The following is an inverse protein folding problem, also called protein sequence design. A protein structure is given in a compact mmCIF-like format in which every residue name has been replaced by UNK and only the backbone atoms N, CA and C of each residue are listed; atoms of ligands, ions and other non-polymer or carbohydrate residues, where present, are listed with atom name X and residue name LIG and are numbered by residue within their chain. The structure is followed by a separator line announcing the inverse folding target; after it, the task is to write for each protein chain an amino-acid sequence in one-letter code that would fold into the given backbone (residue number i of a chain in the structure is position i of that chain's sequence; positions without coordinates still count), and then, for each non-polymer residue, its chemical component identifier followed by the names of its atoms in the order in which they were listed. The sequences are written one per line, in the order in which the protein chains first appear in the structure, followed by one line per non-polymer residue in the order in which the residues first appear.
data_IF_129454169784
#
_entry.id   IF_129454169784
#
_cell.length_a   1.000
_cell.length_b   1.000
_cell.length_c   1.000
_cell.angle_alpha   90.00
_cell.angle_beta   90.00
_cell.angle_gamma   90.00
#
_symmetry.space_group_name_H-M   'P 1'
#
loop_
_entity.id
_entity.type
_entity.pdbx_description
1 polymer ?
#
# COMPACT_ATOMS: atom_id res chain seq x y z
N UNK A 1 5.60 10.38 -4.16
CA UNK A 1 4.03 9.56 -5.00
C UNK A 1 2.90 9.54 -3.89
N UNK A 2 2.07 10.22 -4.32
CA UNK A 2 0.88 10.32 -2.98
C UNK A 2 0.47 9.07 -2.60
N UNK A 3 0.23 8.90 -0.96
CA UNK A 3 -0.34 8.03 -0.90
C UNK A 3 -1.65 8.41 0.54
N UNK A 4 -2.36 7.20 0.28
CA UNK A 4 -3.12 7.82 1.79
C UNK A 4 -2.94 6.95 3.11
N UNK A 5 -2.54 7.73 3.96
CA UNK A 5 -2.13 6.91 5.01
C UNK A 5 -2.56 7.63 6.77
N UNK A 6 -1.70 7.01 7.39
CA UNK A 6 -2.65 7.54 8.73
C UNK A 6 -1.29 7.54 9.67
N UNK A 7 -1.52 8.41 10.50
CA UNK A 7 -0.41 8.66 11.66
C UNK A 7 -0.50 8.08 12.68
N UNK A 8 -2.05 7.93 13.29
CA UNK A 8 -2.92 7.47 14.38
C UNK A 8 -4.14 6.92 13.95
N UNK A 9 -4.59 5.91 14.52
CA UNK A 9 -5.46 5.36 14.60
C UNK A 9 -7.27 6.53 14.71
N UNK A 10 -8.27 6.35 14.41
CA UNK A 10 -9.14 7.15 14.93
C UNK A 10 -10.22 6.81 13.72
N UNK A 11 -10.89 7.95 13.58
CA UNK A 11 -12.48 8.35 12.74
C UNK A 11 -11.58 9.30 11.25
N UNK A 12 -12.47 8.78 10.30
CA UNK A 12 -12.27 8.78 8.76
C UNK A 12 -11.33 10.20 8.56
N UNK A 13 -11.37 11.18 9.69
CA UNK A 13 -10.34 12.61 9.62
C UNK A 13 -8.70 11.99 9.90
N UNK A 14 -8.47 11.02 9.89
CA UNK A 14 -6.81 11.19 10.31
C UNK A 14 -6.19 10.09 9.26
N UNK A 15 -6.88 10.16 8.24
CA UNK A 15 -6.54 10.00 6.52
C UNK A 15 -6.18 10.94 6.31
N UNK A 16 -4.78 11.28 5.48
CA UNK A 16 -4.28 12.12 5.14
C UNK A 16 -3.66 11.91 3.88
N UNK A 17 -3.47 12.49 2.50
CA UNK A 17 -2.92 12.48 1.45
C UNK A 17 -1.42 12.68 1.07
N UNK A 18 -0.35 12.68 1.27
CA UNK A 18 0.53 12.85 1.57
C UNK A 18 1.51 12.39 0.15
N UNK A 19 3.04 13.33 0.21
CA UNK A 19 4.20 12.12 -0.34
C UNK A 19 4.81 11.64 0.47
N UNK A 20 5.23 10.42 -0.44
CA UNK A 20 6.22 9.15 0.22
C UNK A 20 6.93 9.10 -0.16
N UNK A 21 8.44 8.54 -0.38
CA UNK A 21 9.51 7.95 -1.41
C UNK A 21 8.73 6.70 -1.88
N UNK A 22 9.11 6.86 -3.28
CA UNK A 22 8.47 5.42 -4.21
C UNK A 22 9.35 4.59 -3.39
N UNK A 23 9.19 3.16 -2.81
CA UNK A 23 9.73 2.40 -2.57
C UNK A 23 10.43 1.47 -4.01
N UNK A 24 11.62 0.28 -3.11
CA UNK A 24 12.41 -0.54 -4.10
C UNK A 24 12.17 -1.52 -3.54
N UNK A 25 11.91 -2.75 -4.67
CA UNK A 25 11.39 -4.06 -4.23
C UNK A 25 12.60 -4.51 -3.95
N UNK A 26 12.49 -5.15 -2.92
CA UNK A 26 13.22 -6.22 -2.38
C UNK A 26 13.27 -7.72 -2.60
N UNK A 27 14.21 -8.54 -2.61
CA UNK A 27 14.08 -10.17 -3.07
C UNK A 27 12.70 -10.47 -3.23
N UNK A 28 12.18 -11.36 -4.17
CA UNK A 28 11.06 -11.67 -4.38
C UNK A 28 9.68 -10.59 -4.34
N UNK A 29 10.14 -9.89 -4.69
CA UNK A 29 9.23 -8.35 -4.46
C UNK A 29 9.18 -7.48 -5.52
N UNK A 30 7.79 -7.12 -6.59
CA UNK A 30 7.69 -6.30 -7.33
C UNK A 30 7.53 -4.79 -6.96
N UNK A 31 7.71 -3.70 -7.72
CA UNK A 31 7.29 -2.44 -7.79
C UNK A 31 6.24 -2.22 -8.62
N UNK A 32 5.33 -1.87 -8.52
CA UNK A 32 3.59 -2.00 -9.57
C UNK A 32 3.46 -0.12 -9.24
N UNK A 33 3.35 -0.09 -10.63
CA UNK A 33 2.88 1.33 -10.54
C UNK A 33 1.23 0.76 -10.93
N UNK A 34 1.03 1.75 -9.82
CA UNK A 34 -0.63 1.54 -9.16
C UNK A 34 -1.65 2.08 -10.13
N UNK A 35 -3.05 1.28 -10.79
CA UNK A 35 -3.24 2.33 -12.32
C UNK A 35 -5.24 2.21 -11.14
N UNK A 36 -5.05 1.49 -10.41
CA UNK A 36 -6.72 1.52 -9.62
C UNK A 36 -6.13 1.01 -8.21
N UNK A 37 -7.27 1.43 -7.30
CA UNK A 37 -6.95 0.74 -5.53
C UNK A 37 -8.16 0.23 -5.49
N UNK A 38 -8.73 -0.70 -4.63
CA UNK A 38 -9.88 -1.32 -4.29
C UNK A 38 -10.05 -0.77 -2.47
N UNK A 39 -11.29 -0.03 -2.30
CA UNK A 39 -11.16 0.58 -0.75
C UNK A 39 -12.49 -1.16 0.08
N UNK A 40 -12.29 -1.18 0.95
CA UNK A 40 -13.01 -2.98 1.25
C UNK A 40 -13.04 -1.99 3.11
N UNK A 41 -14.50 -3.03 3.53
CA UNK A 41 -14.57 -2.78 4.72
C UNK A 41 -13.56 -2.78 5.79
N UNK A 42 -12.60 -3.77 5.68
CA UNK A 42 -11.57 -4.29 6.80
C UNK A 42 -10.64 -2.59 6.47
N UNK A 43 -10.38 -1.78 5.68
CA UNK A 43 -9.72 -0.88 5.74
C UNK A 43 -10.77 0.15 6.67
N UNK A 44 -11.23 0.20 7.28
CA UNK A 44 -12.01 1.01 7.78
C UNK A 44 -12.00 0.14 9.13
N UNK A 45 -11.73 -0.78 9.21
CA UNK A 45 -11.50 -1.34 10.69
C UNK A 45 -10.05 -1.48 10.96
N UNK A 46 -9.26 -1.27 10.00
CA UNK A 46 -7.53 -1.17 10.44
C UNK A 46 -7.36 0.41 10.61
N UNK A 47 -8.19 1.14 9.88
CA UNK A 47 -8.53 2.86 10.23
C UNK A 47 -8.28 3.09 11.80
N UNK A 48 -9.66 2.36 11.93
CA UNK A 48 -9.77 2.78 13.82
C UNK A 48 -9.21 1.96 14.99
N UNK A 49 -7.99 0.92 14.51
CA UNK A 49 -7.42 0.32 15.38
C UNK A 49 -8.01 -0.66 15.44
N UNK A 50 -8.83 -1.27 15.14
CA UNK A 50 -9.73 -2.87 15.45
C UNK A 50 -9.01 -4.13 14.81
N UNK A 51 -8.04 -3.91 14.31
CA UNK A 51 -6.96 -4.99 12.91
C UNK A 51 -6.54 -5.55 14.28
N UNK A 52 -6.55 -7.16 14.47
CA UNK A 52 -5.61 -7.69 15.62
C UNK A 52 -4.07 -7.78 14.33
N UNK A 53 -4.15 -7.90 13.14
CA UNK A 53 -2.90 -8.04 12.45
C UNK A 53 -2.45 -6.71 12.04
N UNK A 54 -3.34 -5.72 12.21
CA UNK A 54 -2.44 -4.37 11.21
C UNK A 54 -1.13 -3.77 12.15
N UNK A 55 -0.31 -3.33 11.27
CA UNK A 55 0.98 -3.23 11.77
C UNK A 55 0.37 -1.85 12.67
N UNK A 56 1.52 -0.97 13.34
CA UNK A 56 1.50 0.44 13.79
C UNK A 56 1.25 1.49 12.96
N UNK A 57 0.13 2.41 13.37
CA UNK A 57 1.12 3.67 12.43
C UNK A 57 2.09 4.23 12.83
N UNK A 58 2.76 4.99 11.63
CA UNK A 58 2.59 5.62 10.52
C UNK A 58 2.30 4.31 9.18
N UNK A 59 1.09 4.45 8.60
CA UNK A 59 0.94 3.05 7.71
C UNK A 59 -0.26 3.73 6.45
N UNK A 60 0.09 3.13 5.43
CA UNK A 60 -0.44 3.48 4.10
C UNK A 60 -1.86 2.01 4.42
N UNK A 61 -2.77 2.71 3.74
CA UNK A 61 -4.69 2.32 3.42
C UNK A 61 -4.56 1.45 2.59
N UNK A 62 -5.35 0.14 2.68
CA UNK A 62 -5.46 -0.34 0.87
C UNK A 62 -4.87 -1.64 0.88
N UNK A 63 -5.36 -2.87 0.59
CA UNK A 63 -4.88 -4.20 0.04
C UNK A 63 -4.67 -4.74 -1.05
N UNK A 64 -5.90 -4.06 -1.72
CA UNK A 64 -6.45 -4.38 -2.76
C UNK A 64 -6.04 -3.48 -4.74
N UNK A 65 -5.13 -3.67 -5.40
CA UNK A 65 -4.95 -2.94 -6.65
C UNK A 65 -4.86 -3.86 -7.77
N UNK A 66 -4.83 -2.43 -9.24
CA UNK A 66 -4.15 -3.58 -10.14
C UNK A 66 -3.46 -2.09 -10.59
N UNK A 67 -2.45 -2.66 -12.01
CA UNK A 67 -1.46 -1.50 -12.29
C UNK A 67 -0.45 -2.58 -12.92
N UNK A 68 0.61 -1.76 -13.14
CA UNK A 68 2.08 -2.11 -14.11
C UNK A 68 3.03 -2.59 -13.55
N UNK A 69 3.68 -3.93 -13.73
CA UNK A 69 4.87 -4.29 -13.03
C UNK A 69 5.91 -2.94 -13.40
N UNK A 70 6.62 -1.66 -12.58
CA UNK A 70 7.71 -1.30 -12.88
C UNK A 70 9.13 -1.60 -13.32
N UNK A 71 9.23 -2.40 -11.69
CA UNK A 71 10.61 -3.11 -11.79
C UNK A 71 10.47 -4.08 -10.60
N UNK A 72 11.28 -5.13 -11.23
CA UNK A 72 11.16 -6.57 -9.94
C UNK A 72 12.57 -6.52 -9.76
N UNK A 73 12.66 -6.96 -7.85
CA UNK A 73 13.52 -7.08 -7.08
C UNK A 73 13.92 -8.61 -7.31
N UNK A 74 15.75 -8.78 -6.66
CA UNK A 74 15.90 -10.14 -7.25
C UNK A 74 15.39 -11.29 -6.84
N UNK A 75 15.62 -12.37 -7.81
CA UNK A 75 14.93 -13.72 -7.86
C UNK A 75 13.91 -13.72 -8.15
N UNK A 76 13.24 -12.72 -8.36
CA UNK A 76 12.09 -12.96 -9.31
C UNK A 76 11.71 -13.22 -10.78
N UNK A 77 10.90 -13.87 -10.90
CA UNK A 77 10.59 -15.00 -11.66
C UNK A 77 9.13 -15.04 -11.97
N UNK A 78 8.49 -14.86 -13.16
CA UNK A 78 7.04 -14.74 -13.74
C UNK A 78 6.47 -13.56 -13.93
N UNK A 79 6.83 -12.49 -13.51
CA UNK A 79 6.76 -11.37 -13.97
C UNK A 79 8.33 -10.14 -14.10
N UNK A 80 7.78 -9.30 -15.32
CA UNK A 80 8.81 -8.68 -15.42
C UNK A 80 7.99 -6.88 -15.94
N UNK A 81 8.10 -6.23 -16.21
CA UNK A 81 8.79 -4.24 -16.65
C UNK A 81 7.60 -4.32 -17.35
N UNK A 82 6.41 -4.13 -17.47
CA UNK A 82 5.52 -3.71 -18.01
C UNK A 82 4.29 -4.62 -18.04
N UNK A 83 4.53 -5.99 -17.44
CA UNK A 83 3.67 -6.66 -17.00
C UNK A 83 2.23 -6.33 -16.25
#
# INVERSE_FOLDING_TARGET
MKAARIHSFGPVDVVVVEDVPVPSPGPGEVLVHVMAAGVAPWDAIIREGKSKVSPQPPLTLGSDFSGVVGKVGPGVTGFAPAD
#
